data_IF_281354362388
#
_entry.id   IF_281354362388
#
_cell.length_a   1.000
_cell.length_b   1.000
_cell.length_c   1.000
_cell.angle_alpha   90.00
_cell.angle_beta   90.00
_cell.angle_gamma   90.00
#
_symmetry.space_group_name_H-M   'P 1'
#
loop_
_entity.id
_entity.type
_entity.pdbx_description
1 polymer ?
#
# COMPACT_ATOMS: atom_id res chain seq x y z
N UNK A 1 -12.32 8.86 57.23
CA UNK A 1 -11.98 7.44 56.57
C UNK A 1 -12.90 7.91 55.24
N UNK A 2 -13.78 8.83 55.03
CA UNK A 2 -14.38 9.09 53.77
C UNK A 2 -13.34 9.78 52.41
N UNK A 3 -12.74 10.84 52.92
CA UNK A 3 -12.15 11.16 52.40
C UNK A 3 -11.11 10.85 52.04
N UNK A 4 -10.12 9.24 52.31
CA UNK A 4 -9.29 8.93 52.31
C UNK A 4 -9.67 7.70 51.11
N UNK A 5 -10.90 7.44 50.91
CA UNK A 5 -11.43 6.85 50.07
C UNK A 5 -11.88 7.21 49.33
N UNK A 6 -11.94 8.95 48.81
CA UNK A 6 -12.21 9.92 47.83
C UNK A 6 -10.57 10.27 47.11
N UNK A 7 -9.76 10.13 47.95
CA UNK A 7 -8.22 10.54 47.69
C UNK A 7 -7.51 9.19 46.92
N UNK A 8 -8.44 8.00 47.49
CA UNK A 8 -7.87 6.47 46.38
C UNK A 8 -8.28 6.45 45.14
N UNK A 9 -9.54 6.63 45.21
CA UNK A 9 -10.76 6.24 44.11
C UNK A 9 -10.27 7.48 42.88
N UNK A 10 -9.68 8.93 43.44
CA UNK A 10 -8.97 9.66 42.14
C UNK A 10 -7.45 9.63 41.68
N UNK A 11 -7.34 8.51 42.59
CA UNK A 11 -6.09 8.66 42.57
C UNK A 11 -6.15 6.97 41.23
N UNK A 12 -6.55 6.10 41.58
CA UNK A 12 -6.67 5.14 41.05
C UNK A 12 -7.65 5.53 39.58
N UNK A 13 -8.50 6.56 39.54
CA UNK A 13 -9.09 6.70 38.25
C UNK A 13 -7.86 7.66 37.32
N UNK A 14 -7.21 8.05 38.00
CA UNK A 14 -6.30 9.05 37.30
C UNK A 14 -5.25 7.54 36.04
N UNK A 15 -4.91 6.48 37.06
CA UNK A 15 -3.91 5.37 36.60
C UNK A 15 -4.71 4.87 35.25
N UNK A 16 -5.86 4.62 35.38
CA UNK A 16 -6.74 4.32 34.32
C UNK A 16 -7.01 4.47 33.10
N UNK A 17 -6.76 6.32 32.77
CA UNK A 17 -6.49 7.00 31.72
C UNK A 17 -4.88 7.21 31.20
N UNK A 18 -4.30 6.55 32.04
CA UNK A 18 -2.87 6.57 31.25
C UNK A 18 -2.24 5.69 30.28
N UNK A 19 -3.08 4.49 30.14
CA UNK A 19 -2.58 3.86 28.88
C UNK A 19 -3.40 3.38 27.78
N UNK A 20 -3.82 4.55 27.01
CA UNK A 20 -3.75 4.61 26.01
C UNK A 20 -2.55 4.17 24.97
N UNK A 21 -2.20 3.09 24.69
CA UNK A 21 -1.17 3.08 23.56
C UNK A 21 -1.51 3.55 21.83
N UNK A 22 -0.72 4.56 22.08
CA UNK A 22 -1.02 5.01 20.68
C UNK A 22 -0.24 3.95 19.52
N UNK A 23 -1.41 3.41 18.98
CA UNK A 23 -1.52 2.62 17.79
C UNK A 23 -0.98 3.72 16.47
N UNK A 24 -0.07 3.70 15.89
CA UNK A 24 -0.42 3.75 14.37
C UNK A 24 -0.41 2.59 13.54
N UNK A 25 -1.66 2.98 12.82
CA UNK A 25 -2.05 1.88 11.86
C UNK A 25 -1.63 1.86 10.59
N UNK A 26 -0.94 0.98 10.15
CA UNK A 26 0.15 1.55 8.29
C UNK A 26 -1.29 1.20 7.29
N UNK A 27 -2.18 0.84 7.81
CA UNK A 27 -3.55 1.21 6.82
C UNK A 27 -4.29 2.72 7.23
N UNK A 28 -3.68 3.23 8.17
CA UNK A 28 -4.16 4.44 8.30
C UNK A 28 -4.05 5.39 7.04
N UNK A 29 -4.96 6.04 6.27
CA UNK A 29 -4.66 6.86 5.35
C UNK A 29 -4.28 6.11 3.92
N UNK A 30 -3.97 4.78 4.03
CA UNK A 30 -3.37 4.02 3.09
C UNK A 30 -4.68 4.01 1.88
N UNK A 31 -4.20 3.90 0.68
CA UNK A 31 -4.72 4.28 -0.47
C UNK A 31 -4.88 3.31 -1.53
N UNK A 32 -3.47 2.63 -1.51
CA UNK A 32 -3.18 2.18 -2.81
C UNK A 32 -2.38 0.85 -2.01
N UNK A 33 -2.29 -0.81 -1.94
CA UNK A 33 -0.96 -1.43 -1.67
C UNK A 33 -1.40 -2.48 -2.56
N UNK A 34 0.21 -2.89 -3.61
CA UNK A 34 0.24 -3.60 -4.56
C UNK A 34 1.21 -4.39 -4.49
N UNK A 35 1.13 -5.15 -3.53
CA UNK A 35 2.19 -6.38 -3.10
C UNK A 35 2.89 -7.29 -4.53
N UNK A 36 2.27 -7.06 -5.83
CA UNK A 36 2.71 -7.79 -6.64
C UNK A 36 2.74 -9.37 -6.77
N UNK A 37 1.88 -10.39 -6.05
CA UNK A 37 2.19 -11.46 -5.34
C UNK A 37 1.13 -12.46 -6.64
N UNK A 38 0.66 -11.73 -7.36
CA UNK A 38 -0.66 -12.93 -8.41
C UNK A 38 0.20 -13.60 -9.48
N UNK A 39 1.30 -13.27 -9.64
CA UNK A 39 2.14 -14.16 -10.40
C UNK A 39 1.72 -14.45 -11.74
N UNK A 40 0.55 -13.96 -12.33
CA UNK A 40 0.12 -14.10 -13.72
C UNK A 40 -1.13 -13.04 -13.94
N UNK A 41 -1.26 -12.81 -15.06
CA UNK A 41 -2.38 -12.30 -15.70
C UNK A 41 -2.13 -10.59 -15.34
N UNK A 42 -3.32 -9.89 -15.82
CA UNK A 42 -3.34 -8.81 -16.05
C UNK A 42 -3.54 -7.40 -15.26
N UNK A 43 -3.50 -7.85 -13.80
CA UNK A 43 -4.34 -7.50 -12.37
C UNK A 43 -4.30 -7.66 -11.68
N UNK A 44 -3.77 -6.43 -11.08
CA UNK A 44 -2.53 -6.41 -9.83
C UNK A 44 -3.89 -5.65 -8.76
N UNK A 45 -4.05 -6.79 -7.69
CA UNK A 45 -4.55 -6.34 -6.89
C UNK A 45 -4.74 -5.76 -5.53
N UNK A 46 -5.25 -4.86 -5.30
CA UNK A 46 -5.58 -3.56 -4.15
C UNK A 46 -5.44 -4.60 -3.00
N UNK A 47 -4.91 -4.42 -1.85
CA UNK A 47 -4.08 -5.28 -1.07
C UNK A 47 -4.64 -4.10 0.47
N UNK A 48 -4.27 -3.02 0.44
CA UNK A 48 -4.78 -2.08 0.92
C UNK A 48 -6.24 -2.35 1.34
N UNK A 49 -7.72 -3.03 1.34
CA UNK A 49 -8.76 -3.00 1.11
C UNK A 49 -9.61 -1.91 1.02
N UNK A 50 -9.42 -1.22 -0.17
CA UNK A 50 -10.22 0.03 -0.76
C UNK A 50 -10.70 -0.72 -2.06
N UNK A 51 -9.97 -1.56 -2.82
CA UNK A 51 -10.59 -2.20 -3.89
C UNK A 51 -10.30 -1.90 -4.68
N UNK A 52 -8.98 -1.02 -4.83
CA UNK A 52 -8.94 -0.24 -6.19
C UNK A 52 -7.82 -1.16 -6.96
N UNK A 53 -8.23 -2.22 -7.49
CA UNK A 53 -7.38 -3.27 -8.25
C UNK A 53 -6.96 -2.15 -9.84
N UNK A 54 -6.05 -2.49 -10.00
CA UNK A 54 -4.40 -1.82 -10.89
C UNK A 54 -4.96 -2.80 -12.24
N UNK A 55 -4.76 -2.41 -13.51
CA UNK A 55 -4.66 -3.22 -14.54
C UNK A 55 -3.99 -2.91 -15.57
N UNK A 56 -2.63 -3.94 -16.28
CA UNK A 56 -1.63 -3.60 -16.79
C UNK A 56 -2.32 -3.58 -18.34
N UNK A 57 -1.24 -2.66 -18.69
CA UNK A 57 -1.53 -2.03 -20.22
C UNK A 57 -0.37 -2.25 -21.12
N UNK A 58 -0.01 -1.88 -22.35
CA UNK A 58 0.84 -1.61 -22.65
C UNK A 58 2.35 -2.30 -22.91
N UNK A 59 2.14 -3.71 -22.14
CA UNK A 59 3.61 -4.77 -22.06
C UNK A 59 2.91 -5.37 -23.26
N UNK A 60 4.05 -5.80 -24.21
CA UNK A 60 3.51 -7.17 -25.15
C UNK A 60 3.96 -8.43 -23.93
N UNK A 61 4.85 -8.38 -22.72
CA UNK A 61 3.91 -9.53 -22.14
C UNK A 61 4.37 -9.05 -20.67
N UNK A 62 3.38 -9.07 -19.93
CA UNK A 62 3.30 -9.54 -18.01
C UNK A 62 4.69 -10.23 -17.85
N UNK A 63 5.61 -9.86 -17.17
CA UNK A 63 6.63 -10.71 -16.80
C UNK A 63 6.70 -10.44 -15.13
N UNK A 64 6.20 -11.12 -14.62
CA UNK A 64 6.56 -11.50 -12.78
C UNK A 64 7.50 -12.24 -12.86
N UNK A 65 8.07 -11.49 -11.75
CA UNK A 65 9.43 -11.83 -10.50
C UNK A 65 9.39 -11.89 -9.24
N UNK A 66 10.51 -12.45 -8.47
CA UNK A 66 10.25 -12.42 -7.32
C UNK A 66 11.08 -10.57 -6.82
N UNK A 67 10.43 -10.24 -5.64
CA UNK A 67 10.47 -8.77 -5.25
C UNK A 67 11.20 -8.67 -4.20
N UNK A 68 11.60 -7.75 -3.88
CA UNK A 68 12.39 -7.41 -2.72
C UNK A 68 11.90 -8.23 -1.19
N UNK A 69 10.19 -8.22 -1.42
CA UNK A 69 9.23 -9.37 -0.40
C UNK A 69 8.54 -9.65 -1.56
N UNK A 70 8.56 -10.67 -1.40
CA UNK A 70 7.36 -11.42 -2.44
C UNK A 70 7.32 -11.37 -3.41
N UNK A 71 6.38 -11.45 -4.79
CA UNK A 71 6.34 -10.87 -5.91
C UNK A 71 6.60 -9.19 -6.29
N UNK A 72 6.91 -9.01 -7.82
CA UNK A 72 7.40 -7.83 -8.43
C UNK A 72 6.89 -8.08 -9.88
N UNK A 73 6.77 -6.61 -10.91
CA UNK A 73 6.56 -6.47 -11.96
C UNK A 73 7.83 -6.16 -12.32
N UNK A 74 8.43 -7.41 -13.38
CA UNK A 74 9.39 -6.54 -14.56
C UNK A 74 8.84 -5.76 -15.51
N UNK A 75 9.76 -4.84 -15.47
CA UNK A 75 9.20 -3.36 -16.12
C UNK A 75 10.55 -3.74 -18.04
N UNK A 76 11.36 -4.35 -17.57
CA UNK A 76 12.60 -4.97 -18.30
C UNK A 76 11.83 -5.23 -19.74
N UNK A 77 11.20 -4.75 -20.38
CA UNK A 77 10.90 -5.20 -22.03
C UNK A 77 12.06 -6.63 -22.29
N UNK A 78 11.96 -7.51 -22.06
CA UNK A 78 12.83 -8.57 -23.16
C UNK A 78 12.30 -8.17 -24.81
N UNK A 79 11.52 -7.66 -24.70
CA UNK A 79 11.18 -6.85 -26.28
C UNK A 79 11.67 -5.42 -26.75
N UNK A 80 11.94 -4.72 -24.96
CA UNK A 80 12.42 -3.55 -25.46
C UNK A 80 13.67 -3.07 -26.04
N UNK A 81 14.66 -4.00 -26.56
CA UNK A 81 15.74 -3.94 -27.32
C UNK A 81 15.61 -3.77 -28.64
N UNK A 82 14.46 -4.43 -29.58
CA UNK A 82 14.08 -4.21 -30.77
C UNK A 82 13.10 -3.37 -31.39
N UNK A 83 12.54 -2.32 -30.53
CA UNK A 83 11.91 -0.91 -31.45
C UNK A 83 11.79 0.05 -30.78
N UNK A 84 12.74 1.20 -31.17
CA UNK A 84 13.00 2.32 -30.21
C UNK A 84 11.60 3.01 -30.20
N UNK A 85 10.64 2.35 -30.02
CA UNK A 85 9.17 2.86 -29.94
C UNK A 85 8.59 3.46 -28.30
N UNK A 86 9.51 4.93 -27.89
CA UNK A 86 9.14 4.76 -26.54
C UNK A 86 7.75 5.68 -26.06
N UNK A 87 6.78 4.69 -27.01
CA UNK A 87 5.82 4.96 -26.96
C UNK A 87 4.88 4.05 -26.00
N UNK A 88 5.15 2.96 -26.14
CA UNK A 88 4.65 1.88 -26.07
C UNK A 88 5.18 1.76 -24.36
N UNK A 89 5.11 2.01 -23.50
CA UNK A 89 5.87 2.57 -21.99
C UNK A 89 4.29 1.47 -21.27
N UNK A 90 4.68 -0.19 -21.05
CA UNK A 90 4.13 -0.42 -20.06
C UNK A 90 3.70 0.17 -18.75
N UNK A 91 2.18 0.14 -18.50
CA UNK A 91 1.72 1.49 -17.09
C UNK A 91 0.77 -0.19 -16.51
N UNK A 92 0.74 0.67 -15.17
CA UNK A 92 -0.37 -0.02 -14.03
C UNK A 92 -1.51 1.11 -14.66
N UNK A 93 -2.18 0.90 -14.83
CA UNK A 93 -3.69 1.87 -14.34
C UNK A 93 -4.87 1.52 -13.64
N UNK A 94 -5.07 2.74 -11.99
CA UNK A 94 -6.53 2.23 -11.27
C UNK A 94 -7.27 3.26 -11.89
N UNK A 95 -8.77 2.74 -12.50
CA UNK A 95 -9.69 3.39 -13.13
C UNK A 95 -10.43 4.19 -12.26
N UNK A 96 -10.70 3.67 -10.91
CA UNK A 96 -11.37 4.12 -10.06
C UNK A 96 -10.93 6.07 -9.38
N UNK A 97 -11.90 6.33 -8.85
CA UNK A 97 -12.08 7.97 -7.97
C UNK A 97 -11.32 7.59 -6.67
N UNK A 98 -10.30 7.71 -6.76
CA UNK A 98 -9.25 7.59 -5.43
C UNK A 98 -9.85 8.70 -4.34
N UNK A 99 -10.89 9.81 -5.24
CA UNK A 99 -11.10 10.82 -4.00
C UNK A 99 -10.83 11.74 -3.95
N UNK A 100 -10.75 12.87 -3.28
CA UNK A 100 -10.45 13.88 -3.17
C UNK A 100 -9.59 14.05 -2.23
N UNK A 101 -7.78 14.21 -2.38
CA UNK A 101 -7.09 14.23 -1.08
C UNK A 101 -6.06 15.50 -0.62
N UNK A 102 -5.83 16.21 0.10
CA UNK A 102 -4.75 17.26 0.11
C UNK A 102 -3.22 16.68 -0.24
N UNK A 103 -3.22 15.75 0.05
CA UNK A 103 -1.95 15.18 -0.30
C UNK A 103 -1.66 13.75 -0.16
N UNK A 104 -0.34 13.31 -1.01
CA UNK A 104 -0.54 11.89 -1.18
C UNK A 104 1.50 11.77 -0.80
N UNK A 105 1.87 10.73 -0.88
CA UNK A 105 3.22 9.81 -0.55
C UNK A 105 3.23 8.86 -1.33
N UNK A 106 4.18 8.19 -2.39
CA UNK A 106 4.32 6.99 -2.68
C UNK A 106 5.76 6.32 -2.50
N UNK A 107 5.53 5.28 -2.24
CA UNK A 107 6.95 4.77 -1.72
C UNK A 107 6.77 3.13 -2.84
N UNK A 108 8.14 2.57 -3.67
CA UNK A 108 8.22 2.06 -4.36
C UNK A 108 9.69 1.15 -4.05
N UNK A 109 9.70 -0.36 -4.08
CA UNK A 109 10.82 -0.59 -4.52
C UNK A 109 11.91 -1.34 -6.08
N UNK A 110 12.67 -0.99 -6.59
CA UNK A 110 13.06 -1.25 -7.32
C UNK A 110 14.43 -1.94 -7.57
N UNK A 111 14.76 -2.55 -8.42
CA UNK A 111 15.85 -3.37 -8.77
C UNK A 111 16.73 -2.95 -9.93
N UNK A 112 18.03 -2.51 -9.93
CA UNK A 112 18.80 -2.13 -11.27
C UNK A 112 20.00 -3.04 -11.61
#
# INVERSE_FOLDING_TARGET
MKKAYHLFILTFMSYIWTIIPASADLTDGLLLYFPFDEGKGEIVKDHSGNGHDGEIFEFDQVDWDEGKFGGAIAISGKGAEKEANFDRKGRIEVRDDLGSHKALSISVWFNE
#
